data_IF_862474333260
#
_entry.id   IF_862474333260
#
_cell.length_a   1.000
_cell.length_b   1.000
_cell.length_c   1.000
_cell.angle_alpha   90.00
_cell.angle_beta   90.00
_cell.angle_gamma   90.00
#
_symmetry.space_group_name_H-M   'P 1'
#
loop_
_entity.id
_entity.type
_entity.pdbx_description
1 polymer ?
#
# COMPACT_ATOMS: atom_id res chain seq x y z
N UNK A 1 5.02 -2.60 22.73
CA UNK A 1 5.37 -2.20 20.71
C UNK A 1 5.19 -0.93 20.51
N UNK A 2 6.40 -0.27 19.68
CA UNK A 2 5.30 1.08 19.18
C UNK A 2 5.20 0.96 17.63
N UNK A 3 3.96 1.95 17.00
CA UNK A 3 3.63 1.92 15.87
C UNK A 3 3.56 2.79 15.83
N UNK A 4 3.49 3.51 13.85
CA UNK A 4 3.02 4.68 13.76
C UNK A 4 2.01 4.65 12.46
N UNK A 5 1.34 5.76 12.60
CA UNK A 5 -0.24 6.24 12.22
C UNK A 5 -0.05 7.45 11.39
N UNK A 6 -0.74 7.80 10.48
CA UNK A 6 -1.17 8.85 9.76
C UNK A 6 -2.69 9.25 9.86
N UNK A 7 -3.10 10.63 10.18
CA UNK A 7 -3.79 11.42 10.54
C UNK A 7 -4.18 12.86 9.61
N UNK A 8 -5.25 13.13 9.32
CA UNK A 8 -5.41 14.57 8.64
C UNK A 8 -5.75 15.46 10.12
N UNK A 9 -5.74 16.52 9.52
CA UNK A 9 -5.62 18.30 10.80
C UNK A 9 -6.55 17.88 11.60
N UNK A 10 -7.79 17.27 11.54
CA UNK A 10 -9.01 16.65 12.55
C UNK A 10 -8.48 15.76 13.46
N UNK A 11 -7.73 14.89 13.10
CA UNK A 11 -7.12 13.87 13.94
C UNK A 11 -7.75 12.56 13.50
N UNK A 12 -8.38 11.98 12.41
CA UNK A 12 -9.29 11.56 11.57
C UNK A 12 -8.19 10.54 10.35
N UNK A 13 -8.22 8.92 10.53
CA UNK A 13 -7.53 8.04 9.86
C UNK A 13 -8.26 8.06 8.60
N UNK A 14 -7.67 7.26 7.69
CA UNK A 14 -8.52 7.30 6.38
C UNK A 14 -9.68 6.39 6.34
N UNK A 15 -9.23 5.01 7.52
CA UNK A 15 -10.57 4.38 7.85
C UNK A 15 -11.54 4.37 8.47
N UNK A 16 -11.51 5.84 8.99
CA UNK A 16 -12.49 6.41 9.67
C UNK A 16 -12.69 6.46 10.83
N UNK A 17 -11.28 6.43 11.84
CA UNK A 17 -10.82 6.88 13.41
C UNK A 17 -10.52 7.24 13.50
N UNK A 18 -11.21 8.03 15.06
CA UNK A 18 -10.76 9.25 15.51
C UNK A 18 -9.37 9.06 16.46
N UNK A 19 -8.65 10.05 16.45
CA UNK A 19 -7.11 8.93 17.67
C UNK A 19 -6.17 10.37 17.94
N UNK A 20 -6.99 11.15 19.05
CA UNK A 20 -5.96 12.45 19.24
C UNK A 20 -4.85 11.79 20.17
N UNK A 21 -3.94 12.76 20.16
CA UNK A 21 -2.15 12.92 21.34
C UNK A 21 -2.70 13.34 22.49
N UNK A 22 -2.02 12.35 23.32
CA UNK A 22 -2.94 11.91 24.99
C UNK A 22 -3.41 11.12 25.78
N UNK A 23 -4.09 10.51 24.36
CA UNK A 23 -4.96 9.52 24.60
C UNK A 23 -4.60 8.52 25.03
N UNK A 24 -4.82 7.50 26.18
CA UNK A 24 -4.73 6.67 26.66
C UNK A 24 -6.49 5.28 26.15
N UNK A 25 -5.85 4.62 24.98
CA UNK A 25 -7.17 3.80 24.25
C UNK A 25 -7.34 2.21 24.97
N UNK A 26 -7.92 2.14 26.26
CA UNK A 26 -8.49 0.62 26.33
C UNK A 26 -8.74 -0.05 25.17
N UNK A 27 -8.00 -0.69 24.45
CA UNK A 27 -8.16 -1.45 23.38
C UNK A 27 -8.47 -3.04 23.53
N UNK A 28 -10.16 -3.18 23.25
CA UNK A 28 -10.26 -4.90 22.81
C UNK A 28 -10.04 -5.42 21.50
N UNK A 29 -10.19 -6.71 21.51
CA UNK A 29 -9.98 -7.53 20.22
C UNK A 29 -10.99 -7.36 19.07
N UNK A 30 -12.04 -6.48 19.54
CA UNK A 30 -12.93 -5.48 18.50
C UNK A 30 -12.45 -5.40 17.13
N UNK A 31 -13.43 -5.96 16.15
CA UNK A 31 -12.76 -4.62 15.02
C UNK A 31 -13.06 -3.47 15.07
N UNK A 32 -13.94 -3.15 15.82
CA UNK A 32 -13.91 -1.60 16.66
C UNK A 32 -12.31 -0.99 16.82
N UNK A 33 -11.61 -1.80 17.58
CA UNK A 33 -10.15 -1.30 17.67
C UNK A 33 -9.54 -0.24 17.03
N UNK A 34 -9.11 0.41 16.84
CA UNK A 34 -7.99 2.05 16.57
C UNK A 34 -6.95 1.03 15.51
N UNK A 35 -6.15 0.14 16.18
CA UNK A 35 -5.29 -0.91 16.12
C UNK A 35 -5.94 -1.50 14.87
N UNK A 36 -6.70 -2.72 14.95
CA UNK A 36 -7.18 -3.31 14.27
C UNK A 36 -7.95 -2.74 12.55
N UNK A 37 -8.53 -1.73 13.05
CA UNK A 37 -9.23 -1.07 11.67
C UNK A 37 -8.46 -0.18 11.39
N UNK A 38 -6.87 -0.26 11.22
CA UNK A 38 -5.59 0.63 11.00
C UNK A 38 -4.72 -0.47 10.69
N UNK A 39 -4.75 -1.76 10.55
CA UNK A 39 -4.14 -2.40 10.56
C UNK A 39 -2.83 -2.20 9.12
N UNK A 40 -3.60 -2.16 8.04
CA UNK A 40 -2.73 -2.10 6.45
C UNK A 40 -2.05 -1.19 6.59
N UNK A 41 -2.31 0.22 7.54
CA UNK A 41 -1.71 1.64 7.31
C UNK A 41 -0.75 1.68 8.29
N UNK A 42 -0.21 1.23 9.62
CA UNK A 42 0.59 0.99 11.04
C UNK A 42 2.05 0.73 10.17
N UNK A 43 2.72 1.57 10.25
CA UNK A 43 4.10 1.16 9.97
C UNK A 43 5.03 1.02 11.34
N UNK A 44 6.02 0.04 10.98
CA UNK A 44 6.96 -0.12 12.54
C UNK A 44 7.81 1.16 12.60
N UNK A 45 7.86 2.23 11.91
CA UNK A 45 8.06 3.61 11.39
C UNK A 45 7.57 4.23 10.75
N UNK A 46 7.93 6.43 11.23
CA UNK A 46 7.41 7.02 10.74
C UNK A 46 7.65 6.87 9.60
N UNK A 47 8.73 6.36 8.61
CA UNK A 47 8.86 6.23 6.89
C UNK A 47 8.13 5.68 6.56
N UNK A 48 8.23 4.00 6.93
CA UNK A 48 7.12 3.13 6.56
C UNK A 48 5.63 3.49 6.97
N UNK A 49 5.03 4.48 7.79
CA UNK A 49 4.08 4.49 8.09
C UNK A 49 3.73 5.42 6.89
N UNK A 50 4.24 6.47 6.58
CA UNK A 50 4.08 7.51 5.37
C UNK A 50 3.93 6.56 4.38
N UNK A 51 4.76 5.79 4.13
CA UNK A 51 4.44 4.56 2.77
C UNK A 51 3.66 4.02 2.64
N UNK A 52 2.67 3.27 3.88
CA UNK A 52 1.98 2.91 3.94
C UNK A 52 0.35 3.28 3.94
N UNK A 53 0.59 4.62 4.22
CA UNK A 53 -0.42 5.56 4.04
C UNK A 53 -1.86 4.89 2.47
N UNK A 54 -2.98 4.30 2.83
CA UNK A 54 -2.94 3.49 1.46
C UNK A 54 -3.65 4.46 0.37
N UNK A 55 -3.92 5.67 0.32
CA UNK A 55 -3.71 6.46 -0.75
C UNK A 55 -2.76 7.99 -0.54
N UNK A 56 -1.19 7.85 -0.83
CA UNK A 56 -0.61 8.86 -0.32
C UNK A 56 -0.46 10.06 -1.05
N UNK A 57 -1.74 10.38 -1.60
CA UNK A 57 -1.75 12.04 -2.24
C UNK A 57 -2.80 13.08 -1.90
N UNK A 58 -3.65 12.20 -0.86
CA UNK A 58 -4.68 13.15 -0.87
C UNK A 58 -4.85 13.44 0.82
N UNK A 59 -4.19 13.30 1.78
CA UNK A 59 -4.04 13.91 3.11
C UNK A 59 -3.72 15.18 3.37
N UNK A 60 -4.64 16.42 2.99
CA UNK A 60 -4.58 17.77 3.57
C UNK A 60 -3.86 17.93 5.01
N UNK A 61 -2.64 18.20 5.11
CA UNK A 61 -2.06 18.71 6.37
C UNK A 61 -1.71 17.49 7.38
N UNK A 62 -1.57 16.58 6.88
CA UNK A 62 -1.25 15.25 7.72
C UNK A 62 -0.03 15.38 8.96
N UNK A 63 -0.65 14.58 10.32
CA UNK A 63 -0.26 14.19 11.59
C UNK A 63 0.05 13.08 11.61
N UNK A 64 1.73 13.02 11.93
CA UNK A 64 2.08 11.42 12.37
C UNK A 64 1.53 11.33 13.67
N UNK A 65 0.86 10.39 14.49
CA UNK A 65 0.71 9.50 15.73
C UNK A 65 1.46 8.54 15.94
N UNK A 66 2.42 8.67 17.01
CA UNK A 66 3.52 7.49 17.34
C UNK A 66 2.31 6.71 18.53
N UNK A 67 1.94 5.69 18.35
CA UNK A 67 1.31 4.79 19.66
C UNK A 67 2.35 3.65 20.09
N UNK A 68 2.30 3.99 21.10
CA UNK A 68 3.01 2.84 22.39
C UNK A 68 1.91 2.59 22.58
N UNK A 69 1.90 1.05 22.36
CA UNK A 69 1.29 -0.22 22.55
C UNK A 69 1.71 -1.20 24.10
N UNK A 70 1.09 -1.37 24.78
CA UNK A 70 1.47 -2.24 25.78
C UNK A 70 0.37 -3.30 26.23
N UNK A 71 0.65 -4.60 26.37
CA UNK A 71 -0.58 -5.82 26.87
C UNK A 71 -0.21 -5.42 27.86
N UNK A 72 -1.72 -5.51 28.40
CA UNK A 72 -2.46 -5.29 29.96
C UNK A 72 -2.66 -7.18 30.23
N UNK A 73 -1.69 -7.66 30.97
CA UNK A 73 -2.53 -9.27 31.59
C UNK A 73 -3.03 -8.96 32.49
N UNK A 74 -4.56 -8.33 32.24
CA UNK A 74 -5.67 -8.85 33.54
C UNK A 74 -6.57 -9.76 33.29
N UNK A 75 -5.76 -10.36 34.11
CA UNK A 75 -6.31 -12.33 34.45
C UNK A 75 -7.86 -11.65 34.73
N UNK A 76 -8.55 -12.56 34.23
CA UNK A 76 -10.19 -12.66 34.14
C UNK A 76 -11.07 -12.21 33.59
N UNK A 77 -10.90 -11.49 33.01
CA UNK A 77 -11.60 -10.36 32.01
C UNK A 77 -11.92 -10.38 30.52
N UNK A 78 -10.51 -10.63 30.28
CA UNK A 78 -10.28 -10.61 28.85
C UNK A 78 -9.03 -9.47 28.59
N UNK A 79 -7.97 -9.86 27.48
CA UNK A 79 -7.03 -8.95 27.57
C UNK A 79 -6.87 -7.87 26.47
N UNK A 80 -6.61 -6.79 27.13
CA UNK A 80 -7.14 -5.82 26.84
C UNK A 80 -5.52 -4.45 26.52
N UNK A 81 -5.65 -3.97 25.45
CA UNK A 81 -4.45 -3.24 24.87
C UNK A 81 -4.33 -1.89 25.60
N UNK A 82 -2.85 -1.58 26.03
CA UNK A 82 -3.28 0.09 26.55
C UNK A 82 -2.32 0.81 25.50
N UNK A 83 -3.19 1.62 24.61
CA UNK A 83 -2.25 2.51 23.44
C UNK A 83 -1.91 3.59 24.28
N UNK A 84 -0.64 4.40 24.28
CA UNK A 84 -0.90 5.80 24.57
C UNK A 84 -0.24 6.51 23.24
N UNK A 85 -0.99 7.23 22.75
CA UNK A 85 -0.74 8.16 21.75
C UNK A 85 -0.01 9.54 21.89
N UNK A 86 1.05 9.98 20.96
CA UNK A 86 1.95 10.94 21.08
C UNK A 86 1.63 11.50 19.40
N UNK A 87 2.19 12.85 19.58
CA UNK A 87 2.05 13.16 18.10
C UNK A 87 3.74 12.97 17.69
N UNK A 88 3.99 13.14 16.86
CA UNK A 88 5.42 12.57 16.66
C UNK A 88 5.62 13.64 14.88
N UNK A 89 6.94 14.34 14.63
CA UNK A 89 7.44 14.64 12.97
C UNK A 89 6.92 13.64 11.91
N UNK A 90 6.62 14.25 11.38
CA UNK A 90 6.34 13.67 9.67
C UNK A 90 7.27 13.63 9.14
N UNK A 91 8.26 12.36 8.38
CA UNK A 91 9.56 12.37 7.61
C UNK A 91 9.02 13.27 5.96
N UNK A 92 9.70 14.09 5.76
CA UNK A 92 9.73 13.87 4.48
C UNK A 92 10.26 12.96 3.52
N UNK A 93 9.36 12.81 2.23
CA UNK A 93 9.76 11.88 1.39
C UNK A 93 9.53 12.32 0.22
N UNK A 94 10.76 12.26 -0.88
CA UNK A 94 10.81 12.32 -2.25
C UNK A 94 9.55 11.67 -3.07
N UNK A 95 9.19 12.30 -4.08
CA UNK A 95 8.01 11.65 -5.24
C UNK A 95 8.74 10.31 -5.78
N UNK A 96 10.30 10.38 -6.21
CA UNK A 96 11.25 9.59 -6.63
C UNK A 96 10.87 8.18 -5.53
N UNK A 97 11.18 8.62 -3.85
CA UNK A 97 11.06 7.57 -3.30
C UNK A 97 9.54 6.81 -2.92
N UNK A 98 8.60 7.68 -3.31
CA UNK A 98 7.47 7.06 -3.60
C UNK A 98 6.98 6.23 -4.71
N UNK A 99 7.69 6.17 -5.46
CA UNK A 99 7.62 5.51 -6.95
C UNK A 99 8.36 3.96 -6.55
N UNK A 100 9.39 4.51 -6.38
CA UNK A 100 10.69 3.01 -5.91
C UNK A 100 9.57 2.33 -4.86
N UNK A 101 9.23 3.15 -3.84
CA UNK A 101 8.84 1.83 -2.67
C UNK A 101 7.30 1.43 -3.64
N UNK A 102 6.76 2.14 -4.18
CA UNK A 102 5.47 1.28 -4.84
C UNK A 102 5.96 0.29 -5.85
N UNK A 103 6.99 0.18 -6.63
CA UNK A 103 7.36 -0.64 -8.05
C UNK A 103 7.75 -2.31 -6.34
N UNK A 104 8.57 -1.71 -5.48
CA UNK A 104 8.75 -2.48 -4.63
C UNK A 104 7.61 -3.21 -3.86
N UNK A 105 6.57 -2.52 -3.67
CA UNK A 105 5.74 -3.73 -3.10
C UNK A 105 4.77 -4.08 -4.50
N UNK A 106 4.85 -3.75 -5.67
CA UNK A 106 4.09 -4.28 -6.46
C UNK A 106 4.71 -5.48 -6.85
N UNK A 107 6.50 -5.74 -7.24
CA UNK A 107 7.15 -6.42 -7.34
C UNK A 107 6.89 -7.75 -6.36
N UNK A 108 6.45 -7.82 -5.19
CA UNK A 108 6.12 -8.63 -4.37
C UNK A 108 5.01 -9.65 -4.41
N UNK A 109 4.19 -9.12 -5.18
CA UNK A 109 2.59 -9.72 -5.01
C UNK A 109 1.94 -9.94 -6.96
N UNK A 110 2.94 -8.70 -8.10
CA UNK A 110 2.75 -8.88 -9.57
C UNK A 110 3.50 -9.95 -10.05
N UNK A 111 3.29 -11.15 -10.13
CA UNK A 111 4.65 -12.39 -11.14
C UNK A 111 4.80 -11.80 -12.44
N UNK A 112 4.67 -10.81 -13.32
CA UNK A 112 5.05 -10.84 -14.10
C UNK A 112 6.16 -10.12 -14.54
N UNK A 113 6.76 -10.95 -15.08
CA UNK A 113 8.44 -11.00 -15.29
C UNK A 113 9.37 -10.09 -15.93
N UNK A 114 7.86 -9.43 -16.66
CA UNK A 114 8.29 -7.79 -18.38
C UNK A 114 8.39 -6.65 -17.05
N UNK A 115 7.56 -7.13 -16.19
CA UNK A 115 7.25 -5.68 -15.01
C UNK A 115 8.11 -5.79 -14.11
N UNK A 116 8.50 -6.90 -13.93
CA UNK A 116 9.73 -7.31 -12.64
C UNK A 116 11.01 -6.66 -13.21
N UNK A 117 11.28 -6.78 -14.78
CA UNK A 117 12.61 -6.33 -14.84
C UNK A 117 12.62 -5.16 -15.03
N UNK A 118 11.48 -4.35 -16.01
CA UNK A 118 11.29 -2.87 -15.81
C UNK A 118 11.51 -2.32 -14.55
N UNK A 119 10.50 -2.81 -13.43
CA UNK A 119 10.96 -2.28 -12.31
C UNK A 119 12.23 -2.41 -11.35
N UNK A 120 12.76 -3.19 -11.65
CA UNK A 120 14.33 -3.45 -11.48
C UNK A 120 15.47 -2.39 -12.32
N UNK A 121 15.12 -2.43 -13.37
CA UNK A 121 16.03 -1.29 -13.80
C UNK A 121 15.56 0.46 -12.90
N UNK A 122 14.35 0.46 -13.17
CA UNK A 122 13.82 1.82 -12.33
C UNK A 122 14.46 1.84 -11.16
N UNK A 123 14.24 1.00 -10.32
CA UNK A 123 14.77 0.65 -8.70
C UNK A 123 16.11 1.41 -8.75
N UNK A 124 17.10 0.37 -9.37
CA UNK A 124 18.10 0.51 -9.51
C UNK A 124 18.59 1.95 -10.15
N UNK A 125 18.16 2.62 -10.64
CA UNK A 125 18.33 3.93 -11.87
C UNK A 125 19.36 3.76 -12.70
N UNK A 126 19.42 2.47 -13.20
CA UNK A 126 19.80 2.06 -14.75
C UNK A 126 19.03 2.87 -15.96
N UNK A 127 17.38 3.06 -15.95
CA UNK A 127 16.71 3.51 -16.58
C UNK A 127 15.31 3.95 -15.77
N UNK A 128 15.38 5.08 -15.84
CA UNK A 128 14.25 5.84 -14.89
C UNK A 128 13.79 7.00 -16.50
N UNK A 129 13.80 6.72 -17.39
CA UNK A 129 13.58 7.45 -18.72
C UNK A 129 11.61 7.93 -18.49
N UNK A 130 11.12 8.23 -18.95
CA UNK A 130 10.20 8.55 -19.43
C UNK A 130 9.50 7.82 -20.47
N UNK A 131 10.18 7.99 -21.26
CA UNK A 131 10.22 6.59 -22.23
C UNK A 131 10.19 5.32 -22.31
N UNK A 132 11.23 4.81 -21.03
CA UNK A 132 10.86 3.37 -20.68
C UNK A 132 9.55 3.23 -19.98
N UNK A 133 9.19 4.19 -19.28
CA UNK A 133 7.84 3.96 -18.13
C UNK A 133 6.74 3.97 -19.63
N UNK A 134 6.56 4.56 -20.63
CA UNK A 134 5.77 4.67 -21.47
C UNK A 134 5.52 3.33 -22.33
N UNK A 135 6.91 2.84 -23.31
CA UNK A 135 6.97 1.68 -22.43
C UNK A 135 6.77 0.32 -22.63
N UNK A 136 6.55 0.78 -21.20
CA UNK A 136 6.06 -0.21 -20.64
C UNK A 136 4.28 -0.72 -20.18
N UNK A 137 3.86 0.82 -19.95
CA UNK A 137 2.85 1.24 -19.56
C UNK A 137 1.70 0.37 -20.98
N UNK A 138 2.08 0.64 -22.52
CA UNK A 138 1.95 0.31 -23.44
C UNK A 138 2.23 -1.04 -24.13
N UNK A 139 3.14 -1.57 -23.10
CA UNK A 139 3.29 -3.65 -23.11
C UNK A 139 2.19 -4.03 -22.21
N UNK A 140 1.91 -3.63 -20.75
CA UNK A 140 1.10 -4.06 -20.12
C UNK A 140 -0.51 -3.80 -20.35
N UNK A 141 -0.55 -3.19 -21.05
CA UNK A 141 -2.42 -2.71 -21.85
C UNK A 141 -2.28 -4.08 -22.49
N UNK A 142 -1.31 -4.27 -23.08
CA UNK A 142 -1.24 -5.69 -24.48
C UNK A 142 -1.30 -6.90 -23.92
N UNK A 143 -0.36 -7.14 -22.98
CA UNK A 143 -1.30 -8.27 -21.72
C UNK A 143 -2.28 -8.42 -21.58
N UNK A 144 -2.75 -7.93 -20.67
CA UNK A 144 -3.83 -7.88 -20.44
C UNK A 144 -4.95 -7.92 -21.63
N UNK A 145 -4.90 -7.50 -22.62
CA UNK A 145 -6.02 -7.60 -23.70
C UNK A 145 -5.44 -9.06 -23.71
N UNK A 146 -4.90 -9.44 -24.52
CA UNK A 146 -4.61 -10.73 -24.66
C UNK A 146 -4.78 -11.77 -23.41
N UNK A 147 -4.42 -11.56 -22.01
CA UNK A 147 -4.88 -12.81 -21.02
C UNK A 147 -6.54 -12.94 -20.91
N UNK A 148 -7.40 -11.68 -21.18
CA UNK A 148 -8.56 -11.29 -20.89
C UNK A 148 -9.18 -12.62 -22.72
N UNK A 149 -8.43 -12.21 -23.85
CA UNK A 149 -8.97 -12.78 -25.35
C UNK A 149 -8.62 -14.30 -24.69
N UNK A 150 -7.70 -14.94 -24.41
CA UNK A 150 -7.38 -16.37 -24.03
C UNK A 150 -8.43 -16.91 -22.99
N UNK A 151 -8.62 -16.38 -21.76
CA UNK A 151 -9.91 -16.63 -21.24
C UNK A 151 -10.98 -16.96 -21.49
N UNK A 152 -11.26 -16.68 -22.94
CA UNK A 152 -12.77 -16.90 -23.61
C UNK A 152 -13.05 -18.11 -23.95
N UNK A 153 -12.04 -19.22 -24.13
CA UNK A 153 -12.14 -20.39 -24.89
C UNK A 153 -12.89 -21.40 -23.92
N UNK A 154 -13.40 -22.30 -24.12
CA UNK A 154 -13.84 -23.05 -22.93
C UNK A 154 -13.33 -24.26 -22.17
N UNK A 155 -13.28 -24.05 -21.03
CA UNK A 155 -12.39 -25.26 -20.55
C UNK A 155 -13.35 -26.15 -19.59
N UNK A 156 -13.65 -27.42 -20.13
CA UNK A 156 -14.01 -28.55 -19.89
C UNK A 156 -13.89 -29.15 -17.59
N UNK A 157 -14.57 -29.57 -17.57
CA UNK A 157 -14.66 -29.74 -15.85
C UNK A 157 -13.93 -30.65 -15.38
N UNK A 158 -12.80 -30.13 -14.64
CA UNK A 158 -12.67 -31.80 -14.08
C UNK A 158 -11.15 -30.93 -12.69
N UNK A 159 -10.95 -31.64 -11.53
CA UNK A 159 -10.09 -31.28 -10.43
C UNK A 159 -10.28 -30.17 -9.86
N UNK A 160 -10.12 -30.33 -8.31
CA UNK A 160 -10.32 -29.22 -7.40
C UNK A 160 -9.38 -28.24 -7.42
N UNK A 161 -9.91 -27.13 -8.39
CA UNK A 161 -9.04 -25.75 -8.32
C UNK A 161 -9.81 -24.88 -7.49
N UNK A 162 -9.05 -24.10 -6.66
CA UNK A 162 -9.28 -22.69 -6.38
C UNK A 162 -10.30 -21.91 -7.48
N UNK A 163 -11.57 -21.47 -6.94
CA UNK A 163 -12.12 -20.95 -8.13
C UNK A 163 -11.58 -19.98 -9.13
N UNK A 164 -11.10 -20.61 -10.33
CA UNK A 164 -10.45 -19.85 -11.20
C UNK A 164 -10.75 -18.05 -11.78
N UNK A 165 -11.80 -17.97 -11.01
CA UNK A 165 -12.62 -16.47 -11.32
C UNK A 165 -11.79 -15.82 -9.85
N UNK A 166 -11.44 -16.38 -9.04
CA UNK A 166 -10.75 -15.50 -8.36
C UNK A 166 -9.25 -15.39 -8.54
N UNK A 167 -8.24 -16.13 -9.21
CA UNK A 167 -6.84 -15.95 -9.35
C UNK A 167 -7.25 -15.10 -10.61
N UNK A 168 -8.31 -15.20 -11.30
CA UNK A 168 -8.25 -13.94 -12.52
C UNK A 168 -8.30 -12.26 -11.88
N UNK A 169 -9.34 -12.52 -10.97
CA UNK A 169 -9.88 -11.49 -9.99
C UNK A 169 -8.18 -10.51 -9.57
N UNK A 170 -7.74 -11.80 -8.93
CA UNK A 170 -6.64 -10.70 -8.12
C UNK A 170 -5.02 -10.53 -9.30
N UNK A 171 -5.36 -11.15 -10.36
CA UNK A 171 -4.24 -11.12 -11.42
C UNK A 171 -4.66 -9.23 -12.19
N UNK A 172 -5.89 -9.23 -12.50
CA UNK A 172 -6.03 -8.66 -13.04
C UNK A 172 -6.29 -6.65 -11.73
N UNK A 173 -6.40 -7.20 -10.82
CA UNK A 173 -6.18 -5.86 -9.51
C UNK A 173 -4.92 -5.57 -9.17
N UNK A 174 -3.74 -6.63 -9.80
CA UNK A 174 -2.45 -6.28 -9.91
C UNK A 174 -1.89 -5.48 -10.87
N UNK A 175 -2.53 -6.30 -11.96
CA UNK A 175 -1.91 -5.46 -13.28
C UNK A 175 -2.67 -4.01 -13.10
N UNK A 176 -3.54 -3.63 -13.07
CA UNK A 176 -4.15 -1.94 -12.70
C UNK A 176 -3.19 -1.66 -11.34
N UNK A 177 -2.75 -2.13 -10.86
CA UNK A 177 -1.79 -0.68 -9.64
C UNK A 177 -0.23 -0.51 -10.20
N UNK A 178 -0.11 -2.15 -10.96
CA UNK A 178 1.11 -1.84 -11.70
C UNK A 178 1.13 -0.42 -12.85
N UNK A 179 0.45 -0.53 -13.60
CA UNK A 179 0.27 0.02 -14.74
C UNK A 179 0.00 1.82 -13.91
N UNK A 180 -0.58 2.08 -12.93
CA UNK A 180 -1.12 2.96 -11.73
C UNK A 180 0.85 3.69 -11.56
N UNK A 181 1.10 2.42 -10.97
CA UNK A 181 2.40 2.58 -10.77
C UNK A 181 3.46 3.57 -12.09
N UNK A 182 3.42 2.96 -12.94
CA UNK A 182 4.09 3.13 -14.36
C UNK A 182 3.74 4.49 -14.38
N UNK A 183 2.25 4.40 -14.51
CA UNK A 183 1.96 5.73 -15.11
C UNK A 183 2.81 7.29 -14.08
N UNK A 184 2.37 6.87 -13.04
CA UNK A 184 3.08 8.02 -12.15
C UNK A 184 4.40 7.84 -12.35
N UNK A 185 4.87 6.98 -12.76
CA UNK A 185 6.90 7.06 -12.81
C UNK A 185 6.74 7.98 -14.05
N UNK A 186 5.97 7.49 -15.21
CA UNK A 186 6.23 8.82 -16.56
C UNK A 186 5.73 9.78 -16.68
N UNK A 187 4.96 10.43 -15.53
CA UNK A 187 4.20 11.70 -15.34
C UNK A 187 5.32 12.53 -14.37
N UNK A 188 6.29 11.64 -13.95
CA UNK A 188 7.10 12.82 -12.52
C UNK A 188 8.04 12.24 -14.04
N UNK A 189 8.41 11.83 -14.72
CA UNK A 189 9.96 12.42 -15.28
C UNK A 189 9.40 13.47 -16.17
N UNK A 190 8.28 12.86 -16.87
CA UNK A 190 8.11 13.96 -18.04
C UNK A 190 7.93 15.19 -17.33
N UNK A 191 7.63 15.49 -16.15
CA UNK A 191 7.72 17.15 -15.20
C UNK A 191 9.24 17.36 -15.10
N UNK A 192 9.58 16.75 -15.21
CA UNK A 192 11.26 17.17 -14.14
C UNK A 192 12.30 16.87 -15.20
N UNK A 193 12.22 16.24 -16.21
CA UNK A 193 13.12 16.57 -17.78
C UNK A 193 12.19 17.99 -18.54
N UNK A 194 11.44 18.69 -18.52
CA UNK A 194 10.64 20.16 -18.86
C UNK A 194 11.50 21.03 -17.81
#
# INVERSE_FOLDING_TARGET
MTRYLLTNAENHTWRGSHVCPGQSILASNTEENVLTRNAEELGDSPLVAIMLNPWHAQIDHQKMLELEIGRNDLDEIGSSTNVVVRETTVPSVTTDQKIVFALMTIQEVYGNPVFKCWADDWISGSDRSAEAAGKMFAQLGKIAKETSSASAEPKTPGTGQENPDRVDTKYKDFSSRASEAIFAAQIYMDRTEN
#
